data_IF_449998545352
#
_entry.id   IF_449998545352
#
_cell.length_a   1.000
_cell.length_b   1.000
_cell.length_c   1.000
_cell.angle_alpha   90.00
_cell.angle_beta   90.00
_cell.angle_gamma   90.00
#
_symmetry.space_group_name_H-M   'P 1'
#
loop_
_entity.id
_entity.type
_entity.pdbx_description
1 polymer ?
#
# COMPACT_ATOMS: atom_id res chain seq x y z
N UNK A 1 -12.37 -25.63 10.26
CA UNK A 1 -11.50 -24.56 9.78
C UNK A 1 -12.42 -24.63 8.34
N UNK A 2 -12.47 -23.45 7.92
CA UNK A 2 -12.59 -22.32 6.78
C UNK A 2 -11.41 -23.20 6.01
N UNK A 3 -11.54 -23.64 4.82
CA UNK A 3 -10.22 -23.69 3.71
C UNK A 3 -10.12 -22.03 3.29
N UNK A 4 -8.59 -22.20 2.87
CA UNK A 4 -8.30 -20.68 2.74
C UNK A 4 -8.27 -20.63 1.05
N UNK A 5 -8.48 -19.47 0.73
CA UNK A 5 -8.26 -19.40 -1.05
C UNK A 5 -7.02 -18.79 -1.00
N UNK A 6 -6.80 -19.40 -2.66
CA UNK A 6 -5.42 -19.78 -3.11
C UNK A 6 -5.47 -18.02 -4.16
N UNK A 7 -5.01 -17.01 -3.95
CA UNK A 7 -4.67 -15.90 -4.51
C UNK A 7 -4.50 -16.10 -6.16
N UNK A 8 -4.63 -15.73 -7.13
CA UNK A 8 -4.01 -15.99 -8.36
C UNK A 8 -2.83 -15.44 -8.37
N UNK A 9 -1.43 -16.07 -9.19
CA UNK A 9 -0.07 -15.34 -9.37
C UNK A 9 0.01 -14.07 -9.98
N UNK A 10 0.86 -13.25 -9.62
CA UNK A 10 0.87 -12.42 -10.23
C UNK A 10 1.74 -12.50 -12.01
N UNK A 11 1.13 -11.39 -13.06
CA UNK A 11 2.05 -11.71 -14.33
C UNK A 11 2.24 -10.53 -14.18
N UNK A 12 3.42 -10.16 -15.87
CA UNK A 12 3.52 -8.75 -15.91
C UNK A 12 1.79 -7.74 -16.82
N UNK A 13 1.90 -6.15 -15.82
CA UNK A 13 0.78 -5.99 -16.00
C UNK A 13 -0.15 -6.21 -15.10
N UNK A 14 0.19 -6.59 -13.66
CA UNK A 14 -0.69 -6.93 -13.11
C UNK A 14 -0.93 -5.13 -12.28
N UNK A 15 -2.04 -4.83 -11.32
CA UNK A 15 -2.07 -4.00 -10.86
C UNK A 15 -2.06 -4.08 -9.31
N UNK A 16 -0.81 -3.37 -7.89
CA UNK A 16 -0.65 -3.64 -7.58
C UNK A 16 -0.72 -2.43 -6.25
N UNK A 17 -1.69 -2.66 -5.50
CA UNK A 17 -2.05 -1.32 -4.77
C UNK A 17 -0.95 -1.18 -3.35
N UNK A 18 -0.61 0.22 -3.59
CA UNK A 18 0.53 0.36 -2.39
C UNK A 18 -0.17 1.06 -1.19
N UNK A 19 -0.44 0.58 0.19
CA UNK A 19 -1.18 1.24 1.32
C UNK A 19 0.07 0.85 2.33
N UNK A 20 -0.18 2.16 2.75
CA UNK A 20 0.63 2.28 4.91
C UNK A 20 -0.58 1.78 5.74
N UNK A 21 -1.04 0.56 6.07
CA UNK A 21 -1.52 0.44 7.09
C UNK A 21 -1.27 0.46 8.52
N UNK A 22 0.13 0.97 8.65
CA UNK A 22 0.92 0.95 10.00
C UNK A 22 1.58 2.25 10.46
N UNK A 23 2.82 2.28 10.42
CA UNK A 23 3.31 3.28 10.29
C UNK A 23 3.89 4.64 9.03
N UNK A 24 4.60 5.47 9.23
CA UNK A 24 4.62 6.92 7.77
C UNK A 24 6.00 6.12 7.57
N UNK A 25 5.68 6.49 6.30
CA UNK A 25 7.12 6.22 5.44
C UNK A 25 7.37 7.35 4.48
N UNK A 26 9.15 7.34 4.56
CA UNK A 26 9.57 8.19 3.69
C UNK A 26 8.93 8.49 2.33
N UNK A 27 8.49 9.45 1.40
CA UNK A 27 8.24 10.13 0.45
C UNK A 27 9.30 9.01 -0.86
N UNK A 28 10.60 9.39 -0.39
CA UNK A 28 12.03 8.74 -1.17
C UNK A 28 11.79 7.44 -1.36
N UNK A 29 11.87 6.64 -0.32
CA UNK A 29 11.18 5.48 -0.03
C UNK A 29 10.41 4.70 -0.89
N UNK A 30 8.88 5.22 -0.73
CA UNK A 30 7.94 4.93 -1.53
C UNK A 30 8.23 5.28 -2.96
N UNK A 31 8.69 6.59 -3.73
CA UNK A 31 9.12 5.93 -5.01
C UNK A 31 10.28 5.18 -5.25
N UNK A 32 11.23 4.95 -4.61
CA UNK A 32 12.24 3.85 -4.85
C UNK A 32 11.86 2.62 -4.93
N UNK A 33 10.69 2.57 -4.32
CA UNK A 33 9.46 1.24 -3.85
C UNK A 33 8.57 1.15 -5.27
N UNK A 34 8.20 1.65 -5.67
CA UNK A 34 7.54 1.73 -6.77
C UNK A 34 8.46 1.74 -8.21
N UNK A 35 9.36 2.34 -8.15
CA UNK A 35 10.60 1.86 -9.42
C UNK A 35 10.93 0.43 -9.43
N UNK A 36 11.09 -0.17 -8.05
CA UNK A 36 11.34 -1.67 -8.18
C UNK A 36 10.17 -2.48 -8.82
N UNK A 37 8.87 -2.09 -8.10
CA UNK A 37 7.78 -2.92 -8.94
C UNK A 37 7.36 -2.42 -10.28
N UNK A 38 7.77 -1.39 -10.78
CA UNK A 38 7.43 -1.36 -12.49
C UNK A 38 8.29 -1.79 -13.13
N UNK A 39 10.15 -2.02 -12.20
CA UNK A 39 10.76 -2.81 -13.13
C UNK A 39 10.70 -4.52 -13.45
N UNK A 40 9.33 -4.97 -12.21
CA UNK A 40 9.08 -6.55 -12.45
C UNK A 40 7.96 -5.99 -13.65
N UNK A 41 7.94 -5.33 -14.35
CA UNK A 41 6.34 -5.13 -14.90
C UNK A 41 5.28 -5.03 -14.79
N UNK A 42 5.39 -4.41 -13.45
CA UNK A 42 3.89 -4.73 -12.48
C UNK A 42 3.58 -3.00 -13.07
N UNK A 43 1.91 -2.78 -12.56
CA UNK A 43 1.56 -0.98 -12.46
C UNK A 43 0.98 -0.66 -10.67
N UNK A 44 2.14 -0.35 -9.94
CA UNK A 44 1.54 -0.26 -8.81
C UNK A 44 0.86 1.19 -8.69
N UNK A 45 -0.21 1.08 -7.83
CA UNK A 45 -1.49 2.17 -7.61
C UNK A 45 -1.17 2.64 -6.17
N UNK A 46 -0.77 3.55 -6.04
CA UNK A 46 -0.62 4.52 -4.68
C UNK A 46 -1.99 5.01 -4.15
N UNK A 47 -2.50 4.37 -3.24
CA UNK A 47 -3.46 5.15 -2.37
C UNK A 47 -3.83 6.28 -1.76
N UNK A 48 -4.70 6.83 -1.85
CA UNK A 48 -4.44 8.37 -1.50
C UNK A 48 -3.58 8.60 -0.16
N UNK A 49 -3.89 7.89 0.91
CA UNK A 49 -3.51 8.69 2.00
C UNK A 49 -1.92 7.56 3.04
N UNK A 50 -1.55 7.06 1.37
CA UNK A 50 -0.10 6.63 1.77
C UNK A 50 0.84 7.43 2.66
N UNK A 51 1.04 8.63 2.33
CA UNK A 51 2.28 9.71 3.29
C UNK A 51 1.45 10.66 4.03
N UNK A 52 0.21 9.76 4.51
CA UNK A 52 -0.54 11.08 5.37
C UNK A 52 0.42 10.73 7.31
N UNK A 53 0.58 11.90 7.81
CA UNK A 53 0.69 11.33 9.08
C UNK A 53 -0.19 11.70 9.95
N UNK A 54 -0.77 10.73 10.89
CA UNK A 54 -1.39 10.99 12.26
C UNK A 54 -0.61 12.51 12.95
N UNK A 55 -1.81 13.31 13.32
CA UNK A 55 -1.32 14.48 14.06
C UNK A 55 -0.47 13.93 15.60
N UNK A 56 -1.58 13.48 16.49
CA UNK A 56 -1.15 13.45 17.94
C UNK A 56 -0.38 11.79 18.05
N UNK A 57 -0.01 11.01 17.23
CA UNK A 57 0.68 10.11 17.05
C UNK A 57 1.57 9.46 15.78
N UNK A 58 2.70 9.79 16.02
CA UNK A 58 3.73 10.29 14.52
C UNK A 58 3.96 8.73 14.49
N UNK A 59 3.68 7.53 15.53
CA UNK A 59 4.19 6.41 14.51
C UNK A 59 3.09 5.98 13.83
N UNK A 60 2.07 6.64 13.49
CA UNK A 60 0.64 6.12 12.20
C UNK A 60 0.84 6.91 11.64
N UNK A 61 0.33 5.88 9.78
CA UNK A 61 0.61 6.76 8.66
C UNK A 61 -0.80 6.79 8.50
N UNK A 62 -1.71 8.51 9.37
CA UNK A 62 -2.82 8.96 8.63
C UNK A 62 -3.66 8.25 10.56
N UNK A 63 -5.16 8.60 10.16
CA UNK A 63 -6.30 8.10 10.90
C UNK A 63 -6.79 6.45 11.08
N UNK A 64 -7.44 5.97 12.07
CA UNK A 64 -7.68 4.77 11.81
C UNK A 64 -8.25 5.03 10.35
N UNK A 65 -9.72 5.60 10.18
CA UNK A 65 -10.65 5.57 9.16
C UNK A 65 -9.82 5.84 7.38
N UNK A 66 -8.72 6.56 7.35
CA UNK A 66 -7.86 6.72 6.08
C UNK A 66 -7.24 5.55 6.02
N UNK A 67 -6.23 5.01 7.08
CA UNK A 67 -5.95 3.85 6.75
C UNK A 67 -6.39 2.40 6.65
N UNK A 68 -7.71 2.10 7.16
CA UNK A 68 -8.49 1.06 7.04
C UNK A 68 -9.55 1.36 5.15
N UNK A 69 -9.78 2.46 5.39
CA UNK A 69 -10.35 2.89 3.51
C UNK A 69 -9.12 2.44 2.55
N UNK A 70 -8.16 3.00 2.68
CA UNK A 70 -7.17 2.33 1.36
C UNK A 70 -7.05 0.81 1.39
N UNK A 71 -7.22 -0.27 2.89
CA UNK A 71 -6.89 -1.34 3.00
C UNK A 71 -8.04 -2.05 1.95
N UNK A 72 -9.17 -1.19 2.31
CA UNK A 72 -10.33 -1.66 1.62
C UNK A 72 -11.20 -1.68 0.46
N UNK A 73 -10.41 -0.80 -0.40
CA UNK A 73 -10.55 -0.12 -1.26
C UNK A 73 -9.63 -0.72 -2.45
N UNK A 74 -8.40 -1.43 -1.97
CA UNK A 74 -6.95 -1.63 -2.65
C UNK A 74 -7.29 -3.39 -3.01
#
# INVERSE_FOLDING_TARGET
MKELLRPARLAPGARVAVVAPSGPVPEERIQAGLDVLRGWDLDPVVAPHVLDRHEEFAYLAGADADRAADLQRA
#
